data_IF_314704164665
#
_entry.id   IF_314704164665
#
_cell.length_a   1.000
_cell.length_b   1.000
_cell.length_c   1.000
_cell.angle_alpha   90.00
_cell.angle_beta   90.00
_cell.angle_gamma   90.00
#
_symmetry.space_group_name_H-M   'P 1'
#
loop_
_entity.id
_entity.type
_entity.pdbx_description
1 polymer ?
#
# COMPACT_ATOMS: atom_id res chain seq x y z
N UNK A 1 22.20 -40.44 -17.86
CA UNK A 1 20.96 -40.46 -18.40
C UNK A 1 20.26 -40.86 -18.17
N UNK A 2 19.01 -40.48 -17.20
CA UNK A 2 18.88 -38.86 -17.19
C UNK A 2 18.05 -38.95 -15.71
N UNK A 3 18.68 -38.27 -15.27
CA UNK A 3 18.06 -37.86 -13.44
C UNK A 3 17.24 -36.44 -13.97
N UNK A 4 15.73 -36.81 -13.92
CA UNK A 4 15.11 -35.60 -13.96
C UNK A 4 14.20 -35.03 -12.85
N UNK A 5 14.27 -33.56 -12.70
CA UNK A 5 14.30 -32.44 -11.84
C UNK A 5 13.92 -33.13 -10.17
N UNK A 6 14.40 -32.24 -9.33
CA UNK A 6 13.83 -32.58 -7.73
C UNK A 6 13.09 -31.15 -8.06
N UNK A 7 11.51 -31.01 -8.21
CA UNK A 7 11.08 -29.82 -7.68
C UNK A 7 10.60 -29.51 -6.24
N UNK A 8 12.13 -28.86 -5.89
CA UNK A 8 11.77 -28.07 -4.77
C UNK A 8 10.66 -27.07 -5.00
N UNK A 9 9.30 -27.69 -4.19
CA UNK A 9 8.41 -26.82 -4.28
C UNK A 9 8.63 -26.01 -2.27
N UNK A 10 9.02 -24.46 -2.44
CA UNK A 10 9.33 -23.81 -1.76
C UNK A 10 7.59 -23.35 -1.08
N UNK A 11 7.16 -24.11 0.16
CA UNK A 11 5.72 -23.80 0.34
C UNK A 11 5.69 -22.51 0.93
N UNK A 12 5.54 -21.63 0.72
CA UNK A 12 5.52 -20.18 0.86
C UNK A 12 3.83 -19.81 1.59
N UNK A 13 3.84 -19.76 2.58
CA UNK A 13 2.14 -19.74 3.32
C UNK A 13 1.91 -18.00 2.39
N UNK A 14 1.57 -17.82 1.77
CA UNK A 14 1.18 -16.52 1.18
C UNK A 14 0.71 -16.81 -0.34
N UNK A 15 -0.39 -15.85 -0.83
CA UNK A 15 -0.80 -16.51 -2.05
C UNK A 15 -0.62 -15.07 -3.38
N UNK A 16 -0.94 -15.62 -4.05
CA UNK A 16 -0.41 -14.26 -5.47
C UNK A 16 -0.76 -14.57 -6.92
N UNK A 17 -1.31 -13.50 -7.49
CA UNK A 17 -1.13 -13.17 -8.90
C UNK A 17 -0.11 -12.22 -9.59
N UNK A 18 -0.24 -12.63 -10.73
CA UNK A 18 0.71 -12.26 -11.54
C UNK A 18 -0.37 -11.95 -13.03
N UNK A 19 -0.19 -10.62 -13.74
CA UNK A 19 -0.44 -10.59 -15.18
C UNK A 19 1.01 -10.24 -15.75
N UNK A 20 0.58 -11.11 -16.98
CA UNK A 20 1.60 -11.27 -18.06
C UNK A 20 1.56 -10.27 -18.96
N UNK A 21 2.23 -10.10 -19.87
CA UNK A 21 2.22 -9.21 -20.78
C UNK A 21 1.50 -9.46 -22.12
N UNK A 22 0.87 -10.89 -22.20
CA UNK A 22 -0.08 -11.13 -22.81
C UNK A 22 -1.14 -10.86 -22.26
N UNK A 23 -1.62 -10.28 -21.05
CA UNK A 23 -3.18 -10.62 -21.00
C UNK A 23 -3.13 -11.72 -19.85
N UNK A 24 -2.52 -12.26 -20.00
CA UNK A 24 -2.89 -13.75 -18.75
C UNK A 24 -2.45 -13.50 -17.42
N UNK A 25 -2.91 -14.24 -16.43
CA UNK A 25 -2.65 -14.38 -15.14
C UNK A 25 -1.93 -15.40 -14.70
N UNK A 26 -1.32 -15.62 -14.03
CA UNK A 26 -0.86 -16.68 -13.04
C UNK A 26 -1.01 -16.76 -11.51
N UNK A 27 -1.26 -17.66 -11.13
CA UNK A 27 -1.23 -17.83 -9.20
C UNK A 27 -1.33 -18.91 -9.03
N UNK A 28 -1.13 -18.89 -7.46
CA UNK A 28 0.11 -19.39 -6.77
C UNK A 28 0.22 -19.32 -5.46
N UNK A 29 0.50 -20.27 -4.67
CA UNK A 29 0.43 -19.70 -3.15
C UNK A 29 -0.46 -21.04 -2.51
N UNK A 30 -0.76 -20.42 -1.31
CA UNK A 30 -2.10 -21.17 -0.56
C UNK A 30 -3.25 -21.14 -1.56
N UNK A 31 -3.75 -22.45 -1.86
CA UNK A 31 -5.15 -22.76 -2.51
C UNK A 31 -6.46 -22.51 -2.22
N UNK A 32 -6.33 -22.59 -0.48
CA UNK A 32 -8.02 -21.82 -0.03
C UNK A 32 -7.85 -20.39 0.19
N UNK A 33 -6.63 -19.74 -0.21
CA UNK A 33 -6.64 -18.22 -0.18
C UNK A 33 -6.54 -17.25 -1.78
N UNK A 34 -6.81 -18.17 -2.88
CA UNK A 34 -6.63 -17.68 -3.95
C UNK A 34 -6.01 -18.11 -4.63
N UNK A 35 -4.75 -19.44 -4.43
CA UNK A 35 -3.67 -19.82 -5.10
C UNK A 35 -3.92 -20.30 -5.86
N UNK A 36 -5.02 -21.08 -6.39
CA UNK A 36 -5.56 -21.66 -7.20
C UNK A 36 -6.92 -20.91 -7.78
N UNK A 37 -6.15 -21.25 -8.87
CA UNK A 37 -7.13 -20.21 -9.96
C UNK A 37 -8.06 -21.05 -10.83
N UNK A 38 -7.24 -22.40 -11.23
CA UNK A 38 -8.14 -23.26 -11.91
C UNK A 38 -9.41 -23.76 -12.19
N UNK A 39 -10.59 -23.25 -10.91
CA UNK A 39 -11.91 -23.06 -11.60
C UNK A 39 -11.67 -21.89 -12.59
N UNK A 40 -11.35 -21.10 -12.89
CA UNK A 40 -11.58 -19.59 -13.69
C UNK A 40 -10.48 -19.66 -14.41
N UNK A 41 -9.18 -20.60 -14.71
CA UNK A 41 -8.34 -20.74 -15.60
C UNK A 41 -8.49 -20.13 -17.27
N UNK A 42 -9.59 -20.84 -17.39
CA UNK A 42 -10.45 -20.55 -19.20
C UNK A 42 -10.17 -18.68 -19.29
N UNK A 43 -10.95 -18.38 -18.08
CA UNK A 43 -10.95 -17.08 -18.37
C UNK A 43 -10.10 -15.79 -18.00
N UNK A 44 -9.08 -16.39 -17.53
CA UNK A 44 -7.74 -15.49 -17.36
C UNK A 44 -6.94 -16.11 -18.29
N UNK A 45 -7.14 -16.01 -19.59
CA UNK A 45 -5.96 -16.18 -20.40
C UNK A 45 -5.69 -15.19 -21.21
N UNK A 46 -6.12 -14.15 -21.04
CA UNK A 46 -6.09 -13.04 -21.83
C UNK A 46 -7.15 -11.60 -21.36
N UNK A 47 -6.22 -10.59 -21.78
CA UNK A 47 -7.48 -9.34 -21.75
C UNK A 47 -7.40 -8.95 -20.33
N UNK A 48 -6.46 -9.28 -19.32
CA UNK A 48 -6.57 -8.76 -17.85
C UNK A 48 -5.54 -8.10 -17.88
N UNK A 49 -6.36 -6.41 -17.50
CA UNK A 49 -5.30 -5.28 -17.18
C UNK A 49 -5.08 -5.31 -15.69
N UNK A 50 -5.97 -5.55 -14.88
CA UNK A 50 -5.66 -5.21 -13.46
C UNK A 50 -6.06 -6.26 -12.31
N UNK A 51 -5.07 -6.87 -10.97
CA UNK A 51 -5.66 -7.47 -10.30
C UNK A 51 -5.59 -6.98 -9.00
N UNK A 52 -6.66 -7.39 -8.42
CA UNK A 52 -6.46 -6.47 -6.58
C UNK A 52 -6.63 -7.87 -5.85
N UNK A 53 -6.59 -7.96 -5.02
CA UNK A 53 -6.27 -9.09 -3.88
C UNK A 53 -6.73 -8.43 -2.49
N UNK A 54 -7.42 -9.32 -1.69
CA UNK A 54 -7.68 -9.24 -0.25
C UNK A 54 -7.07 -10.13 0.35
N UNK A 55 -7.30 -10.32 1.61
CA UNK A 55 -6.74 -11.24 2.52
C UNK A 55 -6.98 -12.91 2.33
N UNK A 56 -7.83 -13.06 1.13
CA UNK A 56 -8.69 -14.36 0.98
C UNK A 56 -9.03 -14.60 -0.27
N UNK A 57 -8.94 -13.36 -1.47
CA UNK A 57 -9.74 -13.69 -2.34
C UNK A 57 -9.02 -12.66 -3.37
N UNK A 58 -9.28 -13.00 -4.63
CA UNK A 58 -8.82 -11.76 -5.82
C UNK A 58 -9.72 -11.66 -6.87
N UNK A 59 -9.90 -10.94 -7.25
CA UNK A 59 -10.57 -9.70 -8.55
C UNK A 59 -9.75 -9.18 -9.54
N UNK A 60 -10.08 -9.70 -10.66
CA UNK A 60 -9.32 -9.42 -11.85
C UNK A 60 -9.88 -8.42 -12.56
N UNK A 61 -9.69 -7.44 -13.49
CA UNK A 61 -10.70 -6.44 -14.72
C UNK A 61 -9.70 -7.02 -15.62
N UNK A 62 -11.01 -6.97 -16.70
CA UNK A 62 -10.00 -7.15 -18.10
C UNK A 62 -10.97 -5.60 -18.80
N UNK A 63 -10.09 -5.74 -20.03
CA UNK A 63 -9.77 -4.57 -20.93
C UNK A 63 -11.46 -4.01 -21.31
N UNK A 64 -12.40 -5.16 -21.54
CA UNK A 64 -13.91 -4.70 -21.80
C UNK A 64 -14.12 -4.52 -20.41
N UNK A 65 -13.92 -4.68 -19.47
CA UNK A 65 -14.28 -3.90 -17.70
C UNK A 65 -14.99 -5.40 -17.40
N UNK A 66 -14.90 -6.26 -18.16
CA UNK A 66 -15.74 -7.71 -17.27
C UNK A 66 -14.55 -7.68 -15.84
N UNK A 67 -15.31 -8.70 -15.00
CA UNK A 67 -14.33 -8.97 -13.68
C UNK A 67 -14.82 -10.30 -13.35
N UNK A 68 -13.32 -11.17 -13.02
CA UNK A 68 -13.45 -12.32 -12.84
C UNK A 68 -12.81 -12.52 -11.21
N UNK A 69 -13.22 -13.34 -10.42
CA UNK A 69 -13.36 -13.70 -8.99
C UNK A 69 -12.79 -15.07 -8.65
N UNK A 70 -11.64 -15.32 -7.75
CA UNK A 70 -11.64 -16.50 -7.27
C UNK A 70 -11.15 -16.23 -5.75
N UNK A 71 -10.72 -17.49 -5.31
CA UNK A 71 -10.69 -17.54 -3.68
C UNK A 71 -11.92 -17.66 -2.71
N UNK A 72 -11.93 -17.07 -1.28
CA UNK A 72 -12.64 -17.53 -0.42
C UNK A 72 -14.12 -17.09 -0.95
N UNK A 73 -15.50 -17.78 -1.50
CA UNK A 73 -16.39 -17.18 -1.00
C UNK A 73 -16.94 -16.36 -0.93
N UNK A 74 -16.85 -16.52 0.60
CA UNK A 74 -17.66 -15.14 1.78
C UNK A 74 -16.73 -14.42 2.04
N UNK A 75 -15.37 -14.04 1.31
CA UNK A 75 -14.74 -13.26 1.15
C UNK A 75 -14.30 -12.01 -0.18
N UNK A 76 -15.20 -12.30 -1.21
CA UNK A 76 -15.58 -12.14 -2.75
C UNK A 76 -14.62 -12.45 -3.85
N UNK A 77 -14.52 -14.23 -3.23
CA UNK A 77 -13.97 -15.24 -4.34
C UNK A 77 -14.82 -15.82 -5.28
N UNK A 78 -16.84 -15.34 -5.13
CA UNK A 78 -17.43 -15.56 -5.90
C UNK A 78 -18.21 -14.01 -5.99
N UNK A 79 -18.41 -13.41 -7.17
CA UNK A 79 -19.45 -12.17 -7.28
C UNK A 79 -21.03 -12.65 -7.83
N UNK A 80 -21.26 -13.73 -8.25
CA UNK A 80 -22.27 -14.19 -8.94
C UNK A 80 -23.65 -13.37 -8.35
N UNK A 81 -24.01 -13.24 -7.18
CA UNK A 81 -25.07 -12.30 -6.73
C UNK A 81 -25.22 -10.89 -6.64
N UNK A 82 -24.06 -10.34 -7.90
CA UNK A 82 -24.21 -8.81 -8.22
C UNK A 82 -23.47 -9.26 -9.81
N UNK A 83 -23.31 -10.27 -10.66
CA UNK A 83 -23.17 -10.43 -11.90
C UNK A 83 -23.76 -10.04 -12.87
N UNK A 84 -25.01 -9.74 -12.51
CA UNK A 84 -25.88 -8.22 -13.59
C UNK A 84 -25.96 -7.49 -13.55
N UNK A 85 -25.24 -6.90 -12.05
CA UNK A 85 -24.37 -5.67 -12.44
C UNK A 85 -23.08 -5.14 -13.00
N UNK A 86 -22.40 -6.45 -12.99
CA UNK A 86 -21.28 -6.02 -13.62
C UNK A 86 -21.35 -5.73 -15.98
N UNK A 87 -22.29 -5.36 -15.93
CA UNK A 87 -22.57 -5.52 -17.79
C UNK A 87 -21.43 -4.43 -17.92
N UNK A 88 -20.48 -4.88 -18.44
CA UNK A 88 -19.47 -3.75 -18.82
C UNK A 88 -18.75 -2.65 -17.96
N UNK A 89 -18.02 -2.14 -18.30
CA UNK A 89 -17.23 -0.55 -18.44
C UNK A 89 -17.03 -0.73 -16.42
N UNK A 90 -16.75 -1.94 -16.09
CA UNK A 90 -15.85 -1.86 -14.76
C UNK A 90 -14.21 -1.19 -14.90
N UNK A 91 -13.94 0.18 -14.48
CA UNK A 91 -12.18 0.74 -14.51
C UNK A 91 -11.63 0.67 -13.42
N UNK A 92 -12.16 0.19 -12.11
CA UNK A 92 -11.39 0.18 -11.20
C UNK A 92 -11.65 -0.53 -9.97
N UNK A 93 -10.79 -1.48 -9.78
CA UNK A 93 -11.60 -2.67 -8.33
C UNK A 93 -10.59 -1.91 -7.38
N UNK A 94 -11.48 -2.18 -5.92
CA UNK A 94 -10.37 -1.88 -4.81
C UNK A 94 -10.71 -2.64 -3.52
N UNK A 95 -9.99 -3.28 -2.79
CA UNK A 95 -9.87 -4.33 -2.00
C UNK A 95 -9.91 -3.56 -0.78
N UNK A 96 -10.23 -3.92 0.57
CA UNK A 96 -10.31 -4.06 2.00
C UNK A 96 -9.67 -5.16 2.13
N UNK A 97 -9.71 -5.55 3.79
CA UNK A 97 -9.48 -7.18 4.05
C UNK A 97 -10.18 -8.50 3.81
N UNK A 98 -11.73 -8.24 3.36
CA UNK A 98 -12.24 -9.35 3.11
C UNK A 98 -13.20 -8.54 1.95
N UNK A 99 -13.39 -7.67 1.63
CA UNK A 99 -14.31 -6.97 0.25
C UNK A 99 -13.91 -6.40 -0.77
N UNK A 100 -14.54 -6.33 -1.60
CA UNK A 100 -14.46 -5.25 -3.00
C UNK A 100 -15.51 -4.18 -2.95
N UNK A 101 -15.37 -3.15 -3.97
CA UNK A 101 -15.79 -2.00 -4.34
C UNK A 101 -15.27 -1.75 -6.00
N UNK A 102 -15.99 -1.69 -6.77
CA UNK A 102 -15.87 -1.72 -7.82
C UNK A 102 -16.54 -0.57 -8.81
N UNK A 103 -15.29 -0.05 -9.35
CA UNK A 103 -16.21 1.46 -9.70
C UNK A 103 -16.10 1.42 -11.55
N UNK A 104 -17.19 1.64 -11.70
CA UNK A 104 -18.10 1.62 -13.66
C UNK A 104 -17.68 2.93 -14.01
N UNK A 105 -17.33 2.66 -15.22
CA UNK A 105 -17.14 4.06 -16.24
C UNK A 105 -18.52 5.14 -16.53
N UNK A 106 -19.66 5.07 -15.66
CA UNK A 106 -20.48 5.68 -15.75
C UNK A 106 -20.89 6.12 -14.10
N UNK A 107 -19.44 6.16 -13.35
CA UNK A 107 -19.93 6.26 -12.14
C UNK A 107 -20.49 5.69 -10.84
N UNK A 108 -21.10 4.32 -11.06
CA UNK A 108 -21.90 3.78 -9.76
C UNK A 108 -21.02 3.03 -9.35
N UNK A 109 -20.98 1.96 -8.28
CA UNK A 109 -20.37 1.35 -7.82
C UNK A 109 -20.96 0.30 -7.18
N UNK A 110 -20.38 -1.40 -7.51
CA UNK A 110 -20.94 -2.52 -7.04
C UNK A 110 -20.07 -2.75 -5.92
N UNK A 111 -20.64 -3.34 -4.98
CA UNK A 111 -19.93 -3.91 -4.00
C UNK A 111 -19.82 -4.86 -3.77
N UNK A 112 -19.13 -5.94 -3.19
CA UNK A 112 -19.08 -7.79 -3.18
C UNK A 112 -18.29 -8.32 -1.81
N UNK A 113 -18.43 -9.52 -1.59
CA UNK A 113 -18.03 -10.23 -0.05
C UNK A 113 -18.14 -9.79 1.18
N UNK A 114 -17.10 -9.96 2.00
CA UNK A 114 -17.96 -9.97 3.77
C UNK A 114 -18.80 -8.73 3.67
N UNK A 115 -20.20 -8.96 4.41
CA UNK A 115 -20.71 -8.56 4.31
C UNK A 115 -20.40 -7.02 5.85
N UNK A 116 -20.01 -8.05 7.13
CA UNK A 116 -19.45 -7.29 7.74
C UNK A 116 -18.34 -6.52 7.39
N UNK A 117 -17.59 -6.95 6.12
CA UNK A 117 -16.51 -6.67 5.12
C UNK A 117 -16.77 -5.39 4.07
N UNK A 118 -17.94 -4.32 4.36
CA UNK A 118 -18.60 -3.77 3.39
C UNK A 118 -19.18 -3.73 1.86
N UNK A 119 -18.80 -5.47 1.89
CA UNK A 119 -19.49 -6.23 0.66
C UNK A 119 -21.09 -5.73 0.40
N UNK A 120 -21.57 -5.45 1.55
CA UNK A 120 -23.23 -4.50 1.34
C UNK A 120 -23.49 -3.22 1.56
N UNK A 121 -23.43 -2.43 0.33
CA UNK A 121 -23.80 -0.86 0.45
C UNK A 121 -25.02 -0.94 -0.02
N UNK A 122 -25.82 -1.35 0.57
CA UNK A 122 -27.42 -1.29 0.35
C UNK A 122 -28.27 -0.15 1.11
N UNK A 123 -27.58 0.22 2.23
CA UNK A 123 -28.10 1.62 2.79
C UNK A 123 -27.39 3.01 2.34
N UNK A 124 -26.35 2.87 1.15
CA UNK A 124 -25.87 4.14 0.67
C UNK A 124 -26.17 3.80 -0.87
N UNK A 125 -27.25 2.54 -1.28
CA UNK A 125 -26.88 2.49 -2.79
C UNK A 125 -27.20 3.61 -3.56
N UNK A 126 -27.98 4.51 -3.32
CA UNK A 126 -28.52 5.70 -4.09
C UNK A 126 -27.57 6.60 -4.69
N UNK A 127 -26.61 6.76 -3.45
CA UNK A 127 -25.50 7.99 -3.05
C UNK A 127 -24.71 7.27 -4.46
N UNK A 128 -24.62 5.65 -4.80
CA UNK A 128 -23.68 4.90 -5.06
C UNK A 128 -23.83 4.42 -7.07
N UNK A 129 -24.96 4.95 -7.63
CA UNK A 129 -25.65 4.84 -8.62
C UNK A 129 -24.95 5.48 -9.46
N UNK A 130 -23.99 6.80 -9.59
CA UNK A 130 -23.31 7.65 -10.21
C UNK A 130 -22.69 8.38 -9.56
N UNK A 131 -21.37 9.00 -10.66
CA UNK A 131 -20.87 10.33 -10.18
C UNK A 131 -19.49 9.90 -9.29
N UNK A 132 -19.32 8.95 -8.68
CA UNK A 132 -18.09 8.16 -8.08
C UNK A 132 -17.31 8.45 -9.14
N UNK A 133 -16.19 9.03 -8.52
CA UNK A 133 -14.64 8.85 -9.27
C UNK A 133 -13.38 8.11 -8.77
N UNK A 134 -13.47 8.24 -7.37
CA UNK A 134 -12.67 7.57 -6.62
C UNK A 134 -13.68 6.24 -5.64
N UNK A 135 -12.74 5.49 -4.93
CA UNK A 135 -13.24 4.94 -4.26
C UNK A 135 -11.88 4.03 -3.07
N UNK A 136 -11.82 4.60 -1.85
CA UNK A 136 -10.50 4.05 -0.91
C UNK A 136 -11.37 3.07 0.49
N UNK A 137 -10.62 2.39 0.50
CA UNK A 137 -10.91 0.99 1.75
C UNK A 137 -9.91 1.07 2.57
N UNK A 138 -10.55 1.09 3.80
CA UNK A 138 -9.88 0.96 4.69
C UNK A 138 -9.71 -0.74 5.53
N UNK A 139 -9.22 -0.82 6.36
CA UNK A 139 -9.42 -2.24 6.46
C UNK A 139 -10.27 -3.08 6.94
N UNK A 140 -11.30 -2.12 7.56
CA UNK A 140 -12.60 -2.19 7.92
C UNK A 140 -13.86 -1.03 7.48
N UNK A 141 -13.76 -0.66 6.25
CA UNK A 141 -14.72 0.56 5.35
C UNK A 141 -14.19 0.86 3.97
N UNK A 142 -15.47 1.13 3.28
CA UNK A 142 -15.22 2.33 2.35
C UNK A 142 -15.36 3.68 2.11
N UNK A 143 -15.14 3.85 1.04
CA UNK A 143 -15.27 6.30 1.20
C UNK A 143 -15.21 6.04 -0.39
N UNK A 144 -16.19 6.56 -0.73
CA UNK A 144 -15.96 6.61 -2.18
C UNK A 144 -16.25 8.51 -2.29
N UNK A 145 -15.39 9.06 -3.09
CA UNK A 145 -15.71 10.77 -3.69
C UNK A 145 -16.24 10.48 -4.69
N UNK A 146 -17.07 11.62 -4.65
CA UNK A 146 -17.99 12.25 -5.95
C UNK A 146 -17.37 13.23 -6.81
N UNK A 147 -17.88 13.03 -8.09
CA UNK A 147 -17.85 14.03 -8.80
C UNK A 147 -17.71 15.46 -8.34
N UNK A 148 -19.13 15.60 -7.64
CA UNK A 148 -19.14 16.80 -6.85
C UNK A 148 -18.38 17.16 -5.53
N UNK A 149 -17.47 16.54 -5.61
CA UNK A 149 -16.66 16.61 -4.39
C UNK A 149 -17.04 15.84 -2.81
N UNK A 150 -18.31 15.25 -3.16
CA UNK A 150 -18.63 15.09 -1.86
C UNK A 150 -18.36 13.33 -1.40
N UNK A 151 -18.41 13.28 -0.18
CA UNK A 151 -17.96 11.86 -0.22
C UNK A 151 -19.29 10.86 0.90
N UNK A 152 -19.21 9.90 0.05
CA UNK A 152 -20.11 9.01 0.41
C UNK A 152 -19.55 7.15 1.66
N UNK A 153 -19.42 7.02 3.08
CA UNK A 153 -18.80 5.87 3.34
C UNK A 153 -19.71 5.11 3.92
N UNK A 154 -19.34 3.98 3.84
CA UNK A 154 -20.11 2.63 4.24
C UNK A 154 -19.37 1.64 4.83
N UNK A 155 -19.66 0.88 6.13
CA UNK A 155 -19.84 0.05 6.69
C UNK A 155 -18.82 0.59 8.00
N UNK A 156 -18.59 -0.70 8.74
CA UNK A 156 -17.85 -0.84 9.67
C UNK A 156 -18.33 0.37 11.26
N UNK A 157 -18.97 0.23 11.61
CA UNK A 157 -19.69 1.01 12.75
C UNK A 157 -18.23 1.23 14.26
N UNK A 158 -17.77 2.41 13.37
CA UNK A 158 -16.41 2.58 14.83
C UNK A 158 -15.12 1.96 13.51
N UNK A 159 -15.23 2.03 12.87
CA UNK A 159 -14.25 1.67 11.65
C UNK A 159 -14.39 3.10 10.10
N UNK A 160 -14.81 4.01 10.19
CA UNK A 160 -15.08 5.03 9.58
C UNK A 160 -15.96 4.88 8.51
N UNK A 161 -16.88 3.86 8.44
CA UNK A 161 -17.87 3.43 7.56
C UNK A 161 -19.06 4.66 8.32
N UNK A 162 -19.24 5.14 9.40
CA UNK A 162 -19.94 5.98 10.06
C UNK A 162 -19.87 7.59 10.01
N UNK A 163 -19.59 8.28 9.03
CA UNK A 163 -19.08 9.82 9.20
C UNK A 163 -20.31 10.89 9.37
N UNK A 164 -21.75 10.42 9.53
CA UNK A 164 -22.64 11.04 10.18
C UNK A 164 -22.04 12.56 11.06
N UNK A 165 -21.38 12.28 12.23
CA UNK A 165 -20.57 13.22 12.69
C UNK A 165 -20.26 14.59 11.85
N UNK A 166 -19.48 14.25 11.05
CA UNK A 166 -18.61 14.97 10.12
C UNK A 166 -19.87 15.50 8.61
N UNK A 167 -20.70 14.70 8.37
CA UNK A 167 -21.13 14.87 7.38
C UNK A 167 -21.32 16.35 6.45
N UNK A 168 -21.83 17.59 7.24
CA UNK A 168 -22.25 18.51 6.77
C UNK A 168 -20.51 19.06 6.12
N UNK A 169 -19.54 18.87 6.53
CA UNK A 169 -18.22 19.46 6.31
C UNK A 169 -17.52 18.24 4.51
N UNK A 170 -18.42 17.01 4.56
CA UNK A 170 -18.15 16.36 3.57
C UNK A 170 -19.15 16.24 2.54
N UNK A 171 -19.68 17.05 2.48
CA UNK A 171 -20.65 17.08 1.05
C UNK A 171 -20.14 17.93 0.00
N UNK A 172 -18.87 18.77 0.16
CA UNK A 172 -18.03 19.16 -1.01
C UNK A 172 -16.44 19.55 -0.82
N UNK A 173 -16.37 20.09 -1.77
CA UNK A 173 -14.52 20.45 -1.79
C UNK A 173 -13.41 19.46 -1.34
N UNK A 174 -14.05 18.48 -1.43
CA UNK A 174 -13.14 16.97 -0.61
C UNK A 174 -12.48 16.68 -2.53
N UNK A 175 -11.13 16.55 -2.21
CA UNK A 175 -10.09 15.87 -3.48
C UNK A 175 -9.39 15.11 -2.98
N UNK A 176 -9.44 14.25 -1.85
CA UNK A 176 -8.42 13.37 -1.45
C UNK A 176 -9.01 12.67 -0.27
N UNK A 177 -9.18 11.36 0.26
CA UNK A 177 -9.46 10.72 1.50
C UNK A 177 -8.14 9.61 1.45
N UNK A 178 -7.37 9.98 2.44
CA UNK A 178 -6.30 8.75 3.27
C UNK A 178 -6.82 8.12 4.19
N UNK A 179 -6.73 7.02 4.22
CA UNK A 179 -7.17 6.01 5.49
C UNK A 179 -5.87 5.46 6.43
N UNK A 180 -5.99 4.98 7.51
CA UNK A 180 -5.90 3.88 8.96
C UNK A 180 -6.25 2.80 8.21
N UNK A 181 -6.15 1.73 9.32
CA UNK A 181 -7.13 0.44 9.45
C UNK A 181 -8.46 1.07 9.74
N UNK A 182 -8.93 2.04 10.74
CA UNK A 182 -10.15 1.89 11.07
C UNK A 182 -10.78 3.72 10.86
N UNK A 183 -9.71 4.40 10.44
CA UNK A 183 -10.39 5.82 10.48
C UNK A 183 -9.66 6.30 8.92
N UNK A 184 -10.43 7.57 8.57
CA UNK A 184 -10.20 8.34 7.51
C UNK A 184 -10.00 9.47 7.95
N UNK A 185 -9.29 10.39 6.80
CA UNK A 185 -9.09 11.70 6.21
C UNK A 185 -8.92 12.35 5.08
N UNK A 186 -10.29 12.96 5.13
CA UNK A 186 -10.28 13.69 3.46
C UNK A 186 -9.61 15.05 3.62
N UNK A 187 -9.19 15.33 2.49
CA UNK A 187 -8.48 16.90 2.27
C UNK A 187 -8.87 17.45 1.92
N UNK A 188 -9.30 18.72 1.87
CA UNK A 188 -10.09 19.98 0.78
C UNK A 188 -8.48 20.72 -0.17
N UNK A 189 -9.28 21.52 -1.46
CA UNK A 189 -8.11 22.35 -1.57
C UNK A 189 -7.85 23.32 -1.09
N UNK A 190 -8.79 23.62 -0.09
CA UNK A 190 -8.11 24.88 0.86
C UNK A 190 -6.72 24.59 2.08
N UNK A 191 -6.71 23.32 1.93
CA UNK A 191 -5.90 22.65 2.58
C UNK A 191 -6.44 22.40 4.16
N UNK A 192 -7.44 22.00 4.33
CA UNK A 192 -8.15 21.88 5.26
C UNK A 192 -8.27 20.23 5.60
N UNK A 193 -8.18 19.70 6.53
CA UNK A 193 -8.43 18.34 6.72
C UNK A 193 -9.76 17.75 7.67
N UNK A 194 -10.44 17.12 7.14
CA UNK A 194 -11.43 16.20 8.17
C UNK A 194 -11.16 14.81 8.76
N UNK A 195 -11.54 14.77 9.62
CA UNK A 195 -11.03 13.09 10.31
C UNK A 195 -12.51 12.83 10.19
N UNK A 196 -12.41 10.99 10.50
CA UNK A 196 -13.71 10.17 10.85
C UNK A 196 -13.28 8.74 11.29
N UNK A 197 -13.83 8.10 12.22
CA UNK A 197 -13.69 6.46 12.41
C UNK A 197 -13.45 6.32 13.81
N UNK A 198 -12.25 5.37 14.29
CA UNK A 198 -12.33 5.09 15.56
C UNK A 198 -10.68 5.96 16.11
N UNK A 199 -11.39 6.33 16.84
CA UNK A 199 -10.43 7.90 17.47
C UNK A 199 -9.18 6.90 18.02
N UNK A 200 -9.04 5.42 18.35
CA UNK A 200 -7.44 4.98 18.30
C UNK A 200 -6.55 5.12 17.06
N UNK A 201 -7.85 5.19 15.86
CA UNK A 201 -6.52 4.87 14.62
C UNK A 201 -6.27 6.37 14.24
N UNK A 202 -6.71 7.37 15.24
CA UNK A 202 -7.34 8.61 14.15
C UNK A 202 -8.28 9.30 13.56
N UNK A 203 -9.27 8.30 14.33
CA UNK A 203 -10.47 9.30 13.97
C UNK A 203 -10.78 10.18 14.47
N UNK A 204 -10.13 10.56 15.09
CA UNK A 204 -10.46 11.91 16.51
C UNK A 204 -9.02 12.65 16.52
N UNK A 205 -9.07 14.17 15.98
CA UNK A 205 -8.15 15.13 15.44
C UNK A 205 -8.47 15.98 16.32
N UNK A 206 -9.24 15.91 17.34
CA UNK A 206 -9.57 17.59 17.97
C UNK A 206 -8.47 18.03 18.99
N UNK A 207 -7.40 17.46 19.53
CA UNK A 207 -5.68 17.69 19.74
C UNK A 207 -5.33 18.55 18.82
N UNK A 208 -5.45 18.46 17.44
CA UNK A 208 -4.93 19.05 16.13
C UNK A 208 -5.57 19.58 15.09
N UNK A 209 -6.86 19.97 16.19
CA UNK A 209 -7.96 20.42 14.96
C UNK A 209 -7.49 21.90 14.26
N UNK A 210 -7.14 22.69 15.20
CA UNK A 210 -6.63 23.87 14.77
C UNK A 210 -5.49 24.30 14.04
N UNK A 211 -4.66 22.95 13.77
CA UNK A 211 -3.71 22.76 12.71
C UNK A 211 -3.88 22.56 11.37
N UNK A 212 -4.78 21.61 11.30
CA UNK A 212 -5.82 20.71 10.47
C UNK A 212 -7.01 21.48 9.52
N UNK A 213 -6.77 23.16 9.89
CA UNK A 213 -8.02 23.98 9.57
C UNK A 213 -6.94 24.89 7.97
N UNK A 214 -6.15 24.64 7.87
CA UNK A 214 -5.38 25.02 6.44
C UNK A 214 -3.89 24.14 5.95
N UNK A 215 -3.40 24.39 4.99
CA UNK A 215 -1.99 24.47 4.95
C UNK A 215 -2.12 23.18 4.32
N UNK A 216 -2.73 21.86 4.32
CA UNK A 216 -1.90 20.56 4.56
C UNK A 216 -1.99 20.34 2.95
N UNK A 217 -0.85 19.85 2.46
CA UNK A 217 -0.90 19.47 0.93
C UNK A 217 -0.79 18.01 1.09
N UNK A 218 -0.46 17.35 1.68
CA UNK A 218 -0.06 15.70 2.09
C UNK A 218 -0.60 14.93 2.98
N UNK A 219 -0.97 14.35 3.16
CA UNK A 219 -1.57 13.08 4.40
C UNK A 219 -1.38 11.82 3.94
N UNK A 220 0.01 11.35 4.96
CA UNK A 220 -0.34 9.94 4.89
C UNK A 220 -0.84 8.71 6.10
N UNK A 221 -1.25 7.78 5.74
CA UNK A 221 -1.70 7.18 7.02
C UNK A 221 -0.59 5.46 7.39
N UNK A 222 -0.38 5.32 8.46
CA UNK A 222 -0.27 4.03 8.53
C UNK A 222 -1.57 2.91 9.07
N UNK A 223 -1.15 2.09 9.94
CA UNK A 223 -2.25 1.24 10.34
C UNK A 223 -3.12 1.96 11.42
N UNK A 224 -2.46 3.11 12.16
CA UNK A 224 -3.55 3.33 13.13
C UNK A 224 -2.90 5.08 13.85
N UNK A 225 -2.39 5.66 12.51
CA UNK A 225 -1.76 7.08 12.88
C UNK A 225 -1.56 7.64 11.60
N UNK A 226 -1.77 9.35 11.76
CA UNK A 226 -1.69 9.83 10.51
C UNK A 226 -0.26 10.63 10.80
N UNK A 227 0.03 11.28 9.89
CA UNK A 227 1.06 12.43 9.40
C UNK A 227 0.37 13.20 8.51
N UNK A 228 0.47 14.53 8.60
CA UNK A 228 -0.11 15.34 7.16
C UNK A 228 1.28 16.39 7.34
N UNK A 229 1.53 16.58 6.08
CA UNK A 229 2.95 17.52 5.44
C UNK A 229 2.04 18.79 5.07
N UNK A 230 2.29 19.61 5.78
CA UNK A 230 1.96 21.05 5.59
C UNK A 230 2.97 22.37 3.95
N UNK A 231 2.29 22.95 3.82
CA UNK A 231 2.73 23.47 2.88
C UNK A 231 3.96 24.43 3.35
N UNK A 232 4.35 24.81 4.39
CA UNK A 232 5.64 25.35 4.96
C UNK A 232 6.60 24.46 5.57
N UNK A 233 6.17 23.23 5.07
CA UNK A 233 7.16 21.84 5.31
C UNK A 233 6.94 21.35 6.80
N UNK A 234 6.18 22.11 8.00
CA UNK A 234 5.95 21.19 8.97
C UNK A 234 5.64 20.18 9.14
N UNK A 235 5.01 19.55 10.51
CA UNK A 235 4.53 17.85 9.73
C UNK A 235 3.80 18.07 11.27
N UNK A 236 2.05 17.69 11.40
CA UNK A 236 1.09 17.18 12.23
C UNK A 236 0.94 15.95 12.17
N UNK A 237 1.14 15.20 13.41
CA UNK A 237 0.48 13.95 13.73
C UNK A 237 -0.71 13.81 14.50
N UNK A 238 -1.49 12.49 14.52
CA UNK A 238 -2.43 12.38 15.44
C UNK A 238 -2.74 10.91 15.44
N UNK A 239 -3.44 10.05 16.55
CA UNK A 239 -3.94 8.74 16.20
C UNK A 239 -3.48 7.98 17.45
N UNK A 240 -2.75 6.69 17.09
CA UNK A 240 -2.17 5.73 18.42
C UNK A 240 -0.85 6.16 18.50
N UNK A 241 -0.80 6.87 20.04
CA UNK A 241 0.44 7.67 19.90
C UNK A 241 2.11 6.43 20.04
N UNK A 242 1.93 4.96 20.14
CA UNK A 242 2.41 4.18 19.94
C UNK A 242 2.92 3.75 18.41
N UNK A 243 1.95 3.58 17.27
CA UNK A 243 1.94 3.89 16.08
C UNK A 243 2.46 4.81 15.06
N UNK A 244 2.88 6.00 15.94
CA UNK A 244 3.40 7.40 15.27
C UNK A 244 2.56 8.82 15.48
N UNK A 245 1.57 8.39 15.93
CA UNK A 245 0.04 9.57 16.24
C UNK A 245 1.19 10.86 17.56
N UNK A 246 2.05 9.74 17.69
CA UNK A 246 2.41 11.32 18.64
C UNK A 246 4.05 11.43 18.23
N UNK A 247 4.58 12.60 18.17
CA UNK A 247 5.41 13.09 17.09
C UNK A 247 6.45 14.45 18.22
N UNK A 248 6.02 14.38 19.62
CA UNK A 248 6.52 15.19 20.48
C UNK A 248 8.22 15.41 20.80
N UNK A 249 8.74 13.88 20.73
CA UNK A 249 10.38 13.97 21.06
C UNK A 249 10.99 14.82 19.69
N UNK A 250 10.10 14.57 18.61
CA UNK A 250 11.07 15.19 17.36
C UNK A 250 10.53 15.87 16.99
N UNK A 251 9.34 16.65 18.01
CA UNK A 251 8.74 18.11 17.38
C UNK A 251 9.31 19.55 16.68
N UNK A 252 10.70 19.48 17.64
CA UNK A 252 11.71 20.75 16.67
C UNK A 252 12.49 20.34 15.69
N UNK A 253 12.58 19.39 15.38
CA UNK A 253 12.99 18.83 13.33
C UNK A 253 11.91 18.90 12.70
N UNK A 254 10.79 18.78 13.08
CA UNK A 254 9.58 18.40 12.02
C UNK A 254 8.90 20.31 11.47
N UNK A 255 9.17 20.89 12.65
CA UNK A 255 8.50 22.76 12.18
C UNK A 255 8.69 22.92 11.08
N UNK A 256 9.54 22.46 10.00
CA UNK A 256 10.02 22.88 8.84
C UNK A 256 11.07 22.04 7.93
N UNK A 257 10.53 22.80 6.58
CA UNK A 257 11.72 21.85 5.88
C UNK A 257 11.64 20.40 5.47
N UNK A 258 10.51 19.85 6.05
CA UNK A 258 9.94 18.25 5.61
C UNK A 258 9.45 18.57 4.47
N UNK A 259 9.78 17.69 3.17
CA UNK A 259 9.49 17.79 1.94
C UNK A 259 7.92 16.37 1.38
N UNK A 260 8.87 15.23 2.35
CA UNK A 260 7.75 14.05 2.19
C UNK A 260 8.01 13.01 3.56
N UNK A 261 6.29 12.70 3.62
CA UNK A 261 6.49 11.77 4.56
C UNK A 261 6.32 10.29 4.25
N UNK A 262 7.40 9.23 4.48
CA UNK A 262 6.71 7.76 4.13
C UNK A 262 6.63 7.15 5.80
N UNK A 263 5.56 6.60 5.81
CA UNK A 263 4.78 5.36 6.79
C UNK A 263 5.10 4.14 6.24
N UNK A 264 5.30 3.15 7.48
CA UNK A 264 5.58 1.68 7.14
C UNK A 264 4.06 1.26 8.11
N UNK A 265 3.87 0.13 8.80
CA UNK A 265 2.76 -0.44 9.62
C UNK A 265 2.40 0.73 10.84
N UNK A 266 3.77 0.99 11.39
CA UNK A 266 3.63 1.77 12.69
C UNK A 266 4.68 2.45 13.39
N UNK A 267 5.65 2.78 12.23
CA UNK A 267 6.60 4.20 12.14
C UNK A 267 6.31 4.70 11.20
N UNK A 268 7.49 5.91 11.07
CA UNK A 268 7.34 7.42 10.09
C UNK A 268 8.72 7.81 9.91
N UNK A 269 9.06 8.19 8.74
CA UNK A 269 10.09 9.13 8.11
C UNK A 269 10.27 9.90 7.27
N UNK A 270 10.61 10.96 7.79
CA UNK A 270 9.97 12.10 7.30
C UNK A 270 11.80 12.27 6.15
N UNK A 271 11.62 13.10 4.80
CA UNK A 271 12.84 13.37 4.36
C UNK A 271 12.69 15.20 4.39
N UNK A 272 13.38 15.66 4.77
CA UNK A 272 13.86 16.84 4.59
C UNK A 272 14.69 17.69 3.35
N UNK A 273 14.15 18.70 3.41
CA UNK A 273 15.04 19.76 1.84
C UNK A 273 16.39 19.63 2.21
N UNK A 274 16.81 18.95 2.95
CA UNK A 274 18.55 19.26 3.22
C UNK A 274 18.86 18.02 2.90
N UNK A 275 18.15 17.08 2.89
CA UNK A 275 18.29 15.41 3.00
C UNK A 275 18.49 15.00 3.80
N UNK A 276 18.72 15.15 5.48
CA UNK A 276 18.73 14.72 6.00
C UNK A 276 17.12 14.24 6.59
N UNK A 277 17.22 13.01 7.61
CA UNK A 277 15.97 12.40 7.69
C UNK A 277 15.47 12.44 9.11
N UNK A 278 14.27 12.22 9.78
CA UNK A 278 13.86 12.10 11.00
C UNK A 278 12.72 11.12 11.06
N UNK A 279 12.71 10.16 12.14
CA UNK A 279 11.69 9.35 12.40
C UNK A 279 11.53 9.69 13.69
N UNK A 280 9.93 8.68 13.94
CA UNK A 280 9.08 8.67 14.83
C UNK A 280 8.33 7.36 14.90
N UNK A 281 7.41 7.13 15.82
CA UNK A 281 7.02 5.69 16.28
C UNK A 281 7.23 4.75 16.92
N UNK A 282 6.68 3.27 16.81
CA UNK A 282 7.28 2.74 17.12
C UNK A 282 8.85 2.02 16.99
N UNK A 283 9.60 1.66 17.79
CA UNK A 283 11.23 1.97 18.15
C UNK A 283 11.45 0.64 17.24
N UNK A 284 10.45 -0.36 17.83
CA UNK A 284 11.18 -1.87 16.55
C UNK A 284 10.72 -1.47 15.32
N UNK A 285 10.06 -0.94 14.30
CA UNK A 285 9.57 -1.05 13.54
C UNK A 285 9.92 -0.08 12.78
N UNK A 286 11.14 1.09 13.30
CA UNK A 286 12.19 1.77 12.64
C UNK A 286 11.67 3.40 13.46
N UNK A 287 10.66 3.23 14.09
CA UNK A 287 10.70 4.84 15.05
C UNK A 287 12.20 5.35 15.42
N UNK A 288 12.63 4.75 15.79
CA UNK A 288 14.31 4.72 16.78
C UNK A 288 15.47 4.55 15.16
N UNK A 289 16.02 5.54 14.61
CA UNK A 289 16.84 5.42 13.74
C UNK A 289 18.16 5.92 14.32
N UNK A 290 18.35 5.74 15.92
CA UNK A 290 19.21 6.51 16.42
C UNK A 290 20.74 5.83 16.08
N UNK A 291 20.81 4.02 16.09
CA UNK A 291 21.77 4.00 15.45
C UNK A 291 22.50 4.24 14.14
N UNK A 292 21.23 4.77 13.27
CA UNK A 292 22.38 5.40 12.04
C UNK A 292 22.32 6.87 11.61
N UNK A 293 21.41 7.29 13.11
CA UNK A 293 21.25 8.70 12.77
C UNK A 293 22.63 9.78 12.19
N UNK A 294 23.94 9.54 12.10
CA UNK A 294 25.23 9.99 11.92
C UNK A 294 24.93 9.74 10.54
N UNK A 295 24.42 8.78 9.98
CA UNK A 295 24.60 8.62 8.13
C UNK A 295 23.16 8.95 7.56
N UNK A 296 22.02 9.51 8.04
CA UNK A 296 20.66 10.21 8.22
C UNK A 296 21.07 11.58 8.08
N UNK A 297 21.85 12.45 8.35
CA UNK A 297 22.05 13.87 8.23
C UNK A 297 21.98 14.14 7.36
N UNK A 298 22.81 13.83 5.73
CA UNK A 298 22.39 14.61 4.94
C UNK A 298 22.31 13.32 3.44
N UNK A 299 22.19 14.16 2.75
CA UNK A 299 21.84 13.36 0.93
C UNK A 299 21.12 12.43 0.73
N UNK A 300 20.13 12.27 1.62
CA UNK A 300 19.12 10.94 1.15
C UNK A 300 18.27 12.15 0.09
N UNK A 301 17.77 11.12 -0.60
CA UNK A 301 16.68 11.28 -1.62
C UNK A 301 16.00 10.63 -1.87
N UNK A 302 15.50 9.66 -1.19
CA UNK A 302 14.54 8.73 -1.04
C UNK A 302 14.68 7.66 -0.17
N UNK A 303 13.27 7.78 0.42
CA UNK A 303 12.90 6.36 1.59
C UNK A 303 12.25 5.30 1.17
N UNK A 304 11.93 4.28 1.42
CA UNK A 304 11.12 3.20 1.40
C UNK A 304 11.50 2.23 2.32
N UNK A 305 9.43 1.94 2.65
CA UNK A 305 9.69 1.09 3.46
C UNK A 305 8.19 0.00 3.56
N UNK A 306 9.31 -0.95 4.36
CA UNK A 306 7.82 -2.37 3.97
C UNK A 306 7.10 -1.98 5.38
N UNK A 307 6.64 -3.34 6.02
CA UNK A 307 5.73 -2.96 7.36
C UNK A 307 6.71 -2.84 8.59
N UNK A 308 7.43 -3.53 8.57
CA UNK A 308 8.38 -3.04 10.03
C UNK A 308 10.01 -2.62 9.62
N UNK A 309 10.20 -2.05 8.38
CA UNK A 309 11.86 -1.54 8.31
C UNK A 309 11.84 -0.68 7.66
N UNK A 310 12.63 0.51 6.95
CA UNK A 310 13.45 1.10 6.24
C UNK A 310 14.41 0.89 5.58
N UNK A 311 14.54 1.65 4.38
CA UNK A 311 15.94 2.09 3.35
C UNK A 311 15.57 3.25 2.77
N UNK A 312 17.17 4.11 3.11
CA UNK A 312 16.84 5.27 2.55
C UNK A 312 18.39 4.88 1.60
N UNK A 313 17.88 6.14 0.60
CA UNK A 313 18.92 5.95 -0.85
C UNK A 313 19.87 7.36 -0.67
N UNK A 314 20.74 7.26 -0.66
CA UNK A 314 21.93 8.28 -0.51
C UNK A 314 22.20 8.98 -2.38
N UNK A 315 22.59 9.95 -2.35
CA UNK A 315 22.64 10.78 -3.53
C UNK A 315 23.87 9.92 -4.02
N UNK A 316 24.64 9.49 -3.52
CA UNK A 316 25.81 9.21 -4.00
C UNK A 316 25.74 7.57 -3.94
N UNK A 317 24.51 7.10 -4.01
CA UNK A 317 24.10 5.90 -4.82
C UNK A 317 24.25 4.47 -3.66
N UNK A 318 24.46 4.59 -2.06
CA UNK A 318 24.88 4.27 -1.16
C UNK A 318 23.00 3.84 -0.44
N UNK A 319 22.71 2.89 0.52
CA UNK A 319 21.81 2.75 1.47
C UNK A 319 21.92 2.30 2.96
N UNK A 320 21.34 2.83 3.32
CA UNK A 320 21.02 3.18 4.80
C UNK A 320 19.42 2.24 5.13
N UNK A 321 19.68 1.40 5.88
CA UNK A 321 18.86 0.76 6.77
C UNK A 321 18.20 0.42 7.98
N UNK A 322 17.02 0.93 8.59
CA UNK A 322 16.73 0.51 9.58
C UNK A 322 15.71 -0.38 10.34
N UNK A 323 15.45 -0.26 11.08
CA UNK A 323 13.98 -1.02 12.29
C UNK A 323 14.35 -2.40 12.37
N UNK A 324 13.13 -3.52 11.79
CA UNK A 324 13.08 -4.69 12.37
C UNK A 324 14.19 -5.12 11.60
N UNK A 325 14.96 -6.02 12.63
CA UNK A 325 16.38 -6.76 11.59
C UNK A 325 15.57 -7.93 10.93
N UNK A 326 14.79 -8.78 11.11
CA UNK A 326 13.77 -9.55 10.38
C UNK A 326 13.43 -9.19 9.00
N UNK A 327 12.87 -8.17 8.77
CA UNK A 327 12.04 -7.61 7.72
C UNK A 327 13.40 -6.64 7.30
N UNK A 328 14.36 -6.81 6.95
CA UNK A 328 15.75 -6.10 6.65
C UNK A 328 16.44 -5.15 7.15
N UNK A 329 15.86 -4.23 7.97
CA UNK A 329 16.21 -3.32 8.78
C UNK A 329 17.82 -3.04 9.28
N UNK A 330 18.30 -4.59 9.60
CA UNK A 330 19.85 -4.60 10.08
C UNK A 330 21.03 -4.30 8.74
N UNK A 331 20.24 -4.78 7.39
CA UNK A 331 21.10 -4.54 6.65
C UNK A 331 23.04 -5.49 6.30
N UNK A 332 22.96 -5.90 7.64
CA UNK A 332 24.46 -6.21 7.81
C UNK A 332 24.73 -7.56 6.74
N UNK A 333 23.51 -8.32 6.24
CA UNK A 333 24.11 -9.35 5.33
C UNK A 333 24.82 -8.72 3.67
N UNK A 334 24.31 -7.63 3.53
CA UNK A 334 24.62 -7.13 2.03
C UNK A 334 24.98 -5.60 2.33
N UNK A 335 25.69 -5.62 3.33
CA UNK A 335 25.95 -3.71 3.85
C UNK A 335 27.31 -3.07 3.04
N UNK A 336 28.13 -4.56 2.88
CA UNK A 336 29.26 -4.34 1.34
C UNK A 336 28.72 -4.15 0.23
N UNK A 337 27.75 -4.79 -0.03
CA UNK A 337 26.94 -4.72 -1.84
C UNK A 337 26.38 -3.07 -1.36
N UNK A 338 25.72 -2.75 -0.67
CA UNK A 338 24.76 -0.88 -0.65
C UNK A 338 25.57 0.03 -0.39
N UNK A 339 26.79 -0.01 -0.59
CA UNK A 339 27.77 0.98 -0.39
C UNK A 339 27.79 2.37 -1.44
N UNK A 340 27.50 1.56 -2.70
CA UNK A 340 27.36 2.70 -3.91
C UNK A 340 26.47 1.86 -5.01
N UNK A 341 26.59 2.85 -5.73
CA UNK A 341 25.89 2.66 -7.45
C UNK A 341 24.32 1.91 -7.12
N UNK A 342 23.01 2.03 -6.48
CA UNK A 342 22.04 1.91 -6.02
C UNK A 342 21.47 3.26 -6.47
N UNK A 343 20.67 2.84 -7.34
CA UNK A 343 19.53 3.58 -8.37
C UNK A 343 18.17 3.67 -7.90
N UNK A 344 17.79 2.36 -7.17
CA UNK A 344 16.60 2.58 -7.27
C UNK A 344 15.75 1.16 -6.05
N UNK A 345 15.40 1.73 -4.72
CA UNK A 345 14.77 0.74 -3.96
C UNK A 345 13.71 -0.02 -3.78
N UNK A 346 13.14 -1.09 -4.24
CA UNK A 346 11.62 -2.20 -3.67
C UNK A 346 11.69 -2.59 -2.52
N UNK A 347 10.58 -2.36 -2.15
CA UNK A 347 10.00 -3.46 -0.85
C UNK A 347 8.74 -4.29 -1.42
N UNK A 348 8.79 -5.53 -0.42
CA UNK A 348 7.13 -5.55 -0.13
C UNK A 348 6.98 -5.65 1.07
N UNK A 349 5.92 -6.68 1.85
CA UNK A 349 5.54 -6.21 3.30
C UNK A 349 7.14 -6.25 4.02
N UNK A 350 7.97 -7.81 3.94
CA UNK A 350 8.88 -8.35 4.40
C UNK A 350 10.34 -8.36 4.72
N UNK A 351 10.79 -7.59 2.88
CA UNK A 351 11.81 -8.00 2.22
C UNK A 351 11.74 -6.21 1.32
N UNK A 352 13.03 -6.19 0.99
CA UNK A 352 13.60 -5.44 0.04
C UNK A 352 14.43 -5.78 -1.57
N UNK A 353 14.52 -4.97 -2.40
CA UNK A 353 15.38 -5.25 -3.51
C UNK A 353 16.23 -3.77 -3.95
N UNK A 354 17.12 -3.71 -4.15
CA UNK A 354 17.81 -3.16 -4.79
C UNK A 354 18.52 -3.19 -5.95
N UNK A 355 18.07 -1.97 -7.00
CA UNK A 355 18.91 -2.02 -8.67
C UNK A 355 19.98 -1.13 -8.39
N UNK A 356 21.14 -2.15 -8.92
CA UNK A 356 22.21 -1.17 -8.81
C UNK A 356 22.35 -0.74 -10.74
N UNK A 357 23.29 0.21 -10.73
CA UNK A 357 23.23 1.58 -12.22
C UNK A 357 24.01 0.42 -13.16
N UNK A 358 24.74 -0.79 -12.78
CA UNK A 358 25.51 -2.22 -13.83
C UNK A 358 23.85 -2.90 -13.55
N UNK A 359 22.79 -2.61 -13.06
CA UNK A 359 21.94 -3.57 -13.67
C UNK A 359 21.64 -4.83 -12.62
N UNK A 360 22.93 -4.96 -12.08
CA UNK A 360 22.65 -6.21 -10.40
C UNK A 360 21.67 -5.32 -9.42
N UNK A 361 21.19 -7.14 -9.10
CA UNK A 361 19.86 -6.86 -7.71
C UNK A 361 20.26 -7.40 -6.93
N UNK A 362 20.24 -6.53 -5.60
CA UNK A 362 20.67 -7.08 -4.12
C UNK A 362 19.29 -7.06 -3.42
N UNK A 363 19.05 -8.34 -2.83
CA UNK A 363 18.26 -8.27 -2.10
C UNK A 363 18.22 -8.63 -0.59
N UNK A 364 17.25 -8.32 0.58
CA UNK A 364 17.45 -8.35 2.17
C UNK A 364 16.11 -8.24 2.48
N UNK A 365 16.24 -8.81 3.95
CA UNK A 365 15.01 -8.85 4.85
C UNK A 365 14.84 -10.63 4.65
N UNK A 366 13.20 -10.23 4.97
CA UNK A 366 12.54 -12.41 5.09
C UNK A 366 13.20 -12.96 3.78
N UNK A 367 13.96 -14.02 4.29
CA UNK A 367 14.24 -15.34 3.14
C UNK A 367 13.07 -16.09 2.24
N UNK A 368 11.79 -15.70 3.26
CA UNK A 368 10.49 -16.36 2.97
C UNK A 368 9.98 -15.51 1.88
N UNK A 369 10.14 -14.43 2.19
CA UNK A 369 9.59 -13.58 0.99
C UNK A 369 10.59 -12.57 0.24
N UNK A 370 11.45 -13.37 -0.09
CA UNK A 370 12.30 -12.79 -1.34
C UNK A 370 13.32 -12.20 -1.01
N UNK A 371 13.54 -12.00 0.87
CA UNK A 371 14.92 -11.35 1.16
C UNK A 371 16.55 -12.11 0.67
N UNK A 372 16.36 -13.31 0.26
CA UNK A 372 17.43 -14.40 -0.28
C UNK A 372 17.21 -14.81 -1.60
N UNK A 373 18.01 -13.99 -2.80
CA UNK A 373 17.71 -14.34 -3.91
C UNK A 373 19.04 -15.30 -4.43
N UNK A 374 19.54 -16.12 -3.24
CA UNK A 374 20.92 -16.84 -3.92
C UNK A 374 20.87 -17.82 -4.84
N UNK A 375 19.37 -18.62 -4.55
CA UNK A 375 19.36 -19.67 -5.57
C UNK A 375 19.10 -18.96 -7.20
N UNK A 376 18.85 -18.00 -7.36
CA UNK A 376 18.29 -16.94 -8.58
C UNK A 376 19.84 -16.51 -8.88
N UNK A 377 20.90 -15.64 -8.42
CA UNK A 377 21.61 -14.99 -8.24
C UNK A 377 22.66 -14.89 -9.68
N UNK A 378 23.02 -15.74 -10.29
CA UNK A 378 23.20 -15.79 -11.80
C UNK A 378 22.10 -15.43 -12.89
N UNK A 379 20.74 -15.52 -12.10
CA UNK A 379 19.91 -14.54 -13.23
C UNK A 379 19.69 -13.41 -12.74
N UNK A 380 20.14 -12.72 -11.62
CA UNK A 380 20.29 -11.50 -11.06
C UNK A 380 21.29 -10.99 -11.43
N UNK A 381 22.51 -11.21 -12.10
CA UNK A 381 23.50 -10.21 -12.56
C UNK A 381 23.63 -9.51 -13.44
N UNK A 382 22.74 -9.62 -14.54
CA UNK A 382 23.10 -8.23 -15.29
C UNK A 382 21.51 -8.34 -15.77
N UNK A 383 21.02 -7.13 -16.76
CA UNK A 383 19.74 -7.22 -17.37
C UNK A 383 18.79 -6.69 -16.79
N UNK A 384 18.69 -6.84 -15.49
CA UNK A 384 17.20 -6.07 -15.04
C UNK A 384 16.73 -4.92 -15.03
N UNK A 385 16.30 -4.70 -15.22
CA UNK A 385 15.83 -3.40 -15.80
C UNK A 385 14.23 -2.80 -14.74
N UNK A 386 13.73 -3.70 -14.09
CA UNK A 386 12.63 -3.45 -13.02
C UNK A 386 12.46 -4.21 -11.89
N UNK A 387 12.42 -3.87 -10.79
CA UNK A 387 11.59 -4.55 -9.91
C UNK A 387 10.62 -4.71 -9.21
N UNK A 388 9.31 -5.24 -9.21
CA UNK A 388 8.24 -5.22 -8.70
C UNK A 388 7.63 -6.37 -7.56
N UNK A 389 7.01 -5.59 -6.41
CA UNK A 389 6.91 -6.24 -5.59
C UNK A 389 5.49 -5.99 -5.17
N UNK A 390 5.05 -7.45 -4.47
CA UNK A 390 3.96 -7.66 -4.42
C UNK A 390 3.88 -7.37 -2.40
N UNK A 391 2.91 -7.96 -1.91
CA UNK A 391 3.19 -7.62 -0.39
C UNK A 391 4.12 -8.66 0.32
N UNK A 392 4.49 -9.84 -0.43
CA UNK A 392 5.16 -11.12 -0.17
C UNK A 392 5.93 -11.55 -1.23
N UNK A 393 6.42 -10.76 -2.22
CA UNK A 393 7.34 -11.15 -3.32
C UNK A 393 8.08 -10.13 -4.02
N UNK A 394 9.18 -10.59 -4.59
CA UNK A 394 9.49 -9.25 -5.17
C UNK A 394 9.91 -9.98 -6.68
N UNK A 395 9.74 -9.68 -7.92
CA UNK A 395 9.65 -10.27 -9.04
C UNK A 395 10.82 -9.19 -9.98
N UNK A 396 11.56 -9.76 -11.23
CA UNK A 396 12.62 -9.29 -11.79
C UNK A 396 11.96 -8.94 -13.18
N UNK A 397 12.04 -7.70 -13.84
CA UNK A 397 11.68 -8.00 -15.05
C UNK A 397 13.40 -7.45 -15.77
N UNK A 398 13.67 -8.26 -16.81
CA UNK A 398 14.85 -8.14 -17.64
C UNK A 398 14.77 -7.60 -19.05
N UNK A 399 15.96 -6.66 -19.39
CA UNK A 399 15.48 -6.51 -20.73
C UNK A 399 15.48 -7.95 -21.20
N UNK A 400 14.64 -7.64 -22.75
CA UNK A 400 15.11 -9.24 -23.43
C UNK A 400 16.23 -9.02 -24.39
N UNK A 401 17.13 -9.87 -23.80
CA UNK A 401 18.09 -9.86 -24.84
C UNK A 401 17.80 -10.22 -26.62
N UNK A 402 17.37 -9.84 -26.96
CA UNK A 402 17.86 -10.36 -28.60
C UNK A 402 18.77 -10.88 -28.89
N UNK A 403 19.08 -11.87 -28.73
CA UNK A 403 20.41 -12.84 -29.60
C UNK A 403 19.65 -13.91 -29.87
#
# INVERSE_FOLDING_TARGET
>A
MTADSQNTRLVCKKTFAAIKSDGSVITWGDPDSGGDSSLVEDQLQDGVVQVVGNYFAFAAVKSDGSVITWGVIGCGGDHSFVEDRFQEGVVQVVGNTAAFAAVKSDGSVITWGHTGSGGNSSRVEDGLQEGVVQVAGSAEAFAAVKSDDSVITWRGSGSGGDSSRVEDRLQEGVVLVVCTHLAFTAVKPDGSAITWGDSEFGGDSSDVEDRLQEGVVQVVGNNSAFAAVKSDGSVITWGDSHGGGDSTLVEDQLQEGVVQVIANARASAAIKSDGSVVTWGDSGDGGDSSHVQDQLQEGVVQVVGNTQAFAAVKSDGSVITWGNSGSGGAGSRVEDQLQDGVVQVFCNTEAFAAVKSDRFVITWGDSGSGGDSSCVEDRLQEGVVQVIGNRVALAAIKSDGLS
#
